data_IF_909785202034
#
_entry.id   IF_909785202034
#
_cell.length_a   1.000
_cell.length_b   1.000
_cell.length_c   1.000
_cell.angle_alpha   90.00
_cell.angle_beta   90.00
_cell.angle_gamma   90.00
#
_symmetry.space_group_name_H-M   'P 1'
#
loop_
_entity.id
_entity.type
_entity.pdbx_description
1 polymer ?
#
# COMPACT_ATOMS: atom_id res chain seq x y z
N UNK A 1 -36.74 24.55 -31.90
CA UNK A 1 -35.88 24.42 -30.81
C UNK A 1 -35.99 23.70 -30.42
N UNK A 2 -35.96 22.48 -31.32
CA UNK A 2 -35.48 20.99 -30.97
C UNK A 2 -33.90 20.51 -31.08
N UNK A 3 -32.59 21.34 -31.48
CA UNK A 3 -31.38 20.69 -31.86
C UNK A 3 -30.55 20.90 -30.52
N UNK A 4 -31.01 22.26 -29.81
CA UNK A 4 -30.21 22.74 -28.61
C UNK A 4 -30.75 21.67 -27.21
N UNK A 5 -31.66 21.16 -27.24
CA UNK A 5 -32.20 20.06 -26.36
C UNK A 5 -31.03 19.08 -26.35
N UNK A 6 -31.34 17.91 -27.58
CA UNK A 6 -30.41 17.18 -27.77
C UNK A 6 -29.12 17.66 -27.30
N UNK A 7 -28.02 18.36 -27.89
CA UNK A 7 -26.89 18.53 -27.26
C UNK A 7 -27.03 19.04 -25.86
N UNK A 8 -27.51 19.94 -25.01
CA UNK A 8 -27.80 19.84 -23.73
C UNK A 8 -28.12 18.61 -22.89
N UNK A 9 -28.64 17.81 -23.68
CA UNK A 9 -28.91 15.93 -22.80
C UNK A 9 -27.83 14.97 -22.91
N UNK A 10 -27.23 15.25 -24.11
CA UNK A 10 -25.98 14.81 -24.06
C UNK A 10 -24.87 15.01 -23.37
N UNK A 11 -24.66 16.41 -23.03
CA UNK A 11 -23.27 17.21 -22.36
C UNK A 11 -24.17 16.35 -20.96
N UNK A 12 -25.04 16.69 -20.83
CA UNK A 12 -25.55 16.39 -18.99
C UNK A 12 -25.68 14.83 -18.41
N UNK A 13 -25.61 14.62 -20.03
CA UNK A 13 -25.02 13.00 -19.23
C UNK A 13 -23.87 12.49 -19.90
N UNK A 14 -22.63 13.17 -19.72
CA UNK A 14 -21.07 12.77 -20.30
C UNK A 14 -20.53 13.17 -18.65
N UNK A 15 -21.33 13.90 -18.04
CA UNK A 15 -21.11 15.01 -16.64
C UNK A 15 -20.62 13.87 -15.71
N UNK A 16 -21.20 12.82 -15.76
CA UNK A 16 -20.91 11.76 -14.33
C UNK A 16 -20.30 10.88 -15.16
N UNK A 17 -19.81 10.50 -16.15
CA UNK A 17 -18.78 9.52 -16.89
C UNK A 17 -17.41 10.33 -16.56
N UNK A 18 -17.27 11.81 -17.07
CA UNK A 18 -15.88 12.75 -16.27
C UNK A 18 -16.16 12.50 -14.96
N UNK A 19 -17.04 12.73 -14.20
CA UNK A 19 -16.74 12.49 -12.61
C UNK A 19 -16.39 11.15 -12.13
N UNK A 20 -16.34 10.22 -12.76
CA UNK A 20 -15.90 8.84 -12.61
C UNK A 20 -14.66 8.56 -12.77
N UNK A 21 -14.48 9.23 -14.45
CA UNK A 21 -13.39 9.06 -14.82
C UNK A 21 -11.70 9.74 -13.73
N UNK A 22 -12.24 11.06 -13.66
CA UNK A 22 -11.09 11.83 -12.83
C UNK A 22 -11.27 11.04 -11.28
N UNK A 23 -12.15 10.48 -10.74
CA UNK A 23 -12.24 9.77 -9.55
C UNK A 23 -11.18 8.74 -9.29
N UNK A 24 -11.23 7.89 -10.82
CA UNK A 24 -10.65 6.67 -10.68
C UNK A 24 -9.43 7.17 -11.25
N UNK A 25 -9.00 8.21 -11.50
CA UNK A 25 -7.59 8.76 -11.83
C UNK A 25 -7.15 9.21 -10.68
N UNK A 26 -7.34 9.72 -9.88
CA UNK A 26 -7.15 10.50 -8.39
C UNK A 26 -6.70 9.44 -7.34
N UNK A 27 -7.79 7.85 -7.68
CA UNK A 27 -7.24 6.72 -6.73
C UNK A 27 -6.50 6.44 -7.13
N UNK A 28 -6.10 6.24 -8.53
CA UNK A 28 -5.03 5.50 -8.94
C UNK A 28 -3.79 6.30 -8.96
N UNK A 29 -3.72 7.06 -9.42
CA UNK A 29 -2.21 8.17 -8.75
C UNK A 29 -2.03 8.23 -7.14
N UNK A 30 -3.40 7.90 -6.62
CA UNK A 30 -2.78 8.10 -5.19
C UNK A 30 -2.31 6.62 -4.73
N UNK A 31 -3.05 5.69 -5.45
CA UNK A 31 -2.18 3.88 -5.45
C UNK A 31 -0.85 4.24 -5.04
N UNK A 32 -0.50 4.44 -6.77
CA UNK A 32 1.08 4.64 -7.49
C UNK A 32 2.07 5.38 -6.34
N UNK A 33 1.56 6.53 -5.72
CA UNK A 33 2.12 7.32 -5.00
C UNK A 33 2.54 5.95 -3.59
N UNK A 34 1.51 5.77 -3.04
CA UNK A 34 1.63 4.83 -1.52
C UNK A 34 2.49 3.58 -2.00
N UNK A 35 2.02 3.42 -2.99
CA UNK A 35 2.87 1.92 -3.85
C UNK A 35 4.91 2.54 -3.74
N UNK A 36 5.02 3.80 -4.53
CA UNK A 36 5.94 4.15 -4.49
C UNK A 36 6.95 4.09 -3.34
N UNK A 37 6.29 5.09 -2.43
CA UNK A 37 6.64 5.48 -0.93
C UNK A 37 7.04 4.27 -0.35
N UNK A 38 6.16 3.11 0.00
CA UNK A 38 6.43 1.38 0.37
C UNK A 38 8.01 0.79 -0.39
N UNK A 39 7.45 1.26 -2.12
CA UNK A 39 8.96 0.63 -2.48
C UNK A 39 10.38 1.40 -2.26
N UNK A 40 10.18 2.58 -1.95
CA UNK A 40 11.28 3.13 -1.71
C UNK A 40 11.97 2.70 -0.32
N UNK A 41 10.77 3.08 0.94
CA UNK A 41 11.39 2.65 2.07
C UNK A 41 11.88 0.86 2.24
N UNK A 42 11.57 -0.03 1.68
CA UNK A 42 11.64 -1.48 1.38
C UNK A 42 13.79 -1.28 0.58
N UNK A 43 13.65 -0.71 -0.18
CA UNK A 43 14.30 -0.41 -1.06
C UNK A 43 16.08 0.44 0.06
N UNK A 44 15.24 1.43 0.66
CA UNK A 44 16.67 2.63 1.34
C UNK A 44 17.14 2.01 2.64
N UNK A 45 15.97 1.51 3.04
CA UNK A 45 15.81 1.47 4.75
C UNK A 45 15.91 0.12 5.27
N UNK A 46 17.30 0.18 5.59
CA UNK A 46 18.16 -0.49 6.32
C UNK A 46 18.45 -0.68 7.56
N UNK A 47 17.62 -1.40 8.23
CA UNK A 47 17.90 -1.56 9.55
C UNK A 47 19.23 -2.08 9.97
N UNK A 48 19.99 -2.04 11.10
CA UNK A 48 21.08 -2.00 12.00
C UNK A 48 21.24 -3.44 12.10
N UNK A 49 19.89 -4.36 12.39
CA UNK A 49 19.36 -5.65 12.99
C UNK A 49 18.95 -6.71 12.02
N UNK A 50 19.69 -6.23 10.83
CA UNK A 50 19.32 -7.13 9.18
C UNK A 50 17.70 -7.15 9.06
N UNK A 51 17.33 -6.44 8.80
CA UNK A 51 15.87 -6.27 8.08
C UNK A 51 15.83 -4.82 6.90
N UNK A 52 14.83 -4.74 6.62
CA UNK A 52 13.87 -3.91 5.88
C UNK A 52 13.12 -2.97 7.02
N UNK A 53 12.95 -1.65 6.68
CA UNK A 53 11.62 -0.79 7.59
C UNK A 53 10.61 -0.47 6.72
N UNK A 54 9.61 -0.91 7.12
CA UNK A 54 8.55 -0.83 6.42
C UNK A 54 8.23 0.34 7.51
N UNK A 55 7.61 1.86 7.14
CA UNK A 55 6.46 2.60 8.21
C UNK A 55 5.23 1.99 8.43
N UNK A 56 4.85 1.93 9.84
CA UNK A 56 3.34 1.28 10.32
C UNK A 56 2.20 1.77 10.84
N UNK A 57 2.73 3.30 11.34
CA UNK A 57 2.08 4.40 12.43
C UNK A 57 3.26 5.63 12.21
N UNK A 58 2.73 6.64 12.83
CA UNK A 58 3.17 7.90 12.92
C UNK A 58 3.72 8.83 12.17
N UNK A 59 4.55 9.93 12.85
CA UNK A 59 4.97 10.91 11.63
C UNK A 59 6.50 10.23 11.11
N UNK A 60 7.05 10.83 9.98
CA UNK A 60 8.59 10.64 9.16
C UNK A 60 9.47 11.11 10.64
N UNK A 61 8.90 10.98 11.80
CA UNK A 61 10.01 11.14 12.95
C UNK A 61 10.86 10.11 13.00
N UNK A 62 12.54 9.62 13.24
CA UNK A 62 12.83 8.64 13.11
C UNK A 62 12.57 7.98 14.78
N UNK A 63 11.95 8.04 14.70
CA UNK A 63 11.26 6.75 16.31
C UNK A 63 11.10 5.66 15.85
N UNK A 64 12.31 4.43 16.12
CA UNK A 64 12.02 3.29 15.87
C UNK A 64 10.37 2.26 15.90
N UNK A 65 9.54 2.48 17.00
CA UNK A 65 8.24 2.42 17.17
C UNK A 65 7.23 2.70 16.08
N UNK A 66 7.68 3.57 15.36
CA UNK A 66 6.68 4.15 14.15
C UNK A 66 6.92 3.06 12.75
N UNK A 67 8.33 2.22 12.89
CA UNK A 67 8.51 1.20 11.92
C UNK A 67 8.22 -0.33 12.22
N UNK A 68 8.38 -1.09 11.11
CA UNK A 68 8.24 -2.39 11.47
C UNK A 68 10.01 -3.15 10.89
N UNK A 69 10.17 -4.22 11.53
CA UNK A 69 11.52 -4.55 10.41
C UNK A 69 11.31 -5.46 10.09
N UNK A 70 11.06 -5.70 8.73
CA UNK A 70 10.89 -7.14 7.95
C UNK A 70 12.09 -7.76 7.66
N UNK A 71 12.22 -8.84 8.27
CA UNK A 71 13.89 -10.08 8.47
C UNK A 71 14.21 -10.21 6.73
N UNK A 72 14.88 -9.72 6.26
CA UNK A 72 14.76 -10.38 4.74
C UNK A 72 15.58 -11.49 4.80
N UNK A 73 16.92 -11.93 5.79
CA UNK A 73 16.94 -13.49 5.62
C UNK A 73 16.12 -14.74 5.98
N UNK A 74 15.88 -15.12 4.42
CA UNK A 74 15.11 -16.85 5.21
C UNK A 74 15.84 -17.86 5.58
N UNK A 75 15.42 -18.50 6.69
CA UNK A 75 16.27 -19.67 6.96
C UNK A 75 15.44 -21.00 5.95
N UNK A 76 16.45 -21.54 5.20
CA UNK A 76 16.30 -22.72 4.27
C UNK A 76 15.21 -23.44 4.33
N UNK A 77 14.28 -22.53 3.13
CA UNK A 77 12.68 -23.30 2.86
C UNK A 77 11.40 -21.53 2.64
N UNK A 78 12.40 -20.29 2.86
CA UNK A 78 11.62 -18.97 2.00
C UNK A 78 10.23 -19.12 1.82
N UNK A 79 10.10 -18.99 3.70
CA UNK A 79 8.53 -18.64 3.69
C UNK A 79 8.41 -16.93 3.06
N UNK A 80 7.53 -16.88 2.58
CA UNK A 80 6.87 -15.48 1.89
C UNK A 80 6.21 -15.07 2.90
N UNK A 81 6.63 -13.26 3.12
CA UNK A 81 6.15 -12.44 4.20
C UNK A 81 4.92 -11.45 3.88
N UNK A 82 4.11 -10.97 4.81
CA UNK A 82 2.83 -9.85 4.31
C UNK A 82 2.82 -9.51 5.43
N UNK A 83 2.69 -7.83 4.99
CA UNK A 83 2.62 -6.56 5.28
C UNK A 83 1.22 -6.42 5.35
N UNK A 84 0.42 -5.87 6.06
CA UNK A 84 -1.00 -5.45 5.86
C UNK A 84 -0.82 -4.18 6.47
N UNK A 85 -0.64 -2.93 5.76
CA UNK A 85 -1.08 -1.43 6.32
C UNK A 85 -2.39 -1.07 6.12
N UNK A 86 -3.46 -0.10 6.74
CA UNK A 86 -4.60 0.72 6.74
C UNK A 86 -4.20 2.06 6.77
N UNK A 87 -4.20 2.96 5.67
CA UNK A 87 -4.06 4.02 5.34
C UNK A 87 -5.37 5.12 5.97
N UNK A 88 -4.95 5.72 6.78
CA UNK A 88 -5.89 7.03 6.83
C UNK A 88 -5.05 8.39 6.98
N UNK A 89 -6.16 9.43 6.66
CA UNK A 89 -6.29 10.82 6.77
C UNK A 89 -6.06 11.46 8.22
N UNK A 90 -4.88 11.80 8.25
CA UNK A 90 -4.22 12.59 9.25
C UNK A 90 -3.88 13.56 9.10
N UNK A 91 -4.20 14.71 10.13
CA UNK A 91 -3.47 16.02 9.96
C UNK A 91 -2.21 16.25 10.73
N UNK A 92 -1.65 16.85 10.04
CA UNK A 92 0.17 16.90 10.09
C UNK A 92 -0.11 17.95 10.99
N UNK A 93 0.18 17.49 12.21
CA UNK A 93 0.72 18.33 13.38
C UNK A 93 1.86 18.86 13.25
N UNK A 94 3.15 18.43 12.95
CA UNK A 94 4.41 19.26 12.71
C UNK A 94 4.72 20.47 12.16
N UNK A 95 3.48 20.86 11.21
CA UNK A 95 3.11 22.01 10.30
C UNK A 95 2.76 22.82 10.60
N UNK A 96 2.89 24.70 10.20
CA UNK A 96 1.98 25.65 10.68
C UNK A 96 0.67 25.64 10.00
N UNK A 97 0.85 25.09 8.89
CA UNK A 97 -0.71 24.58 7.67
C UNK A 97 -1.26 23.46 7.72
N UNK A 98 -0.82 23.17 8.77
CA UNK A 98 -1.44 21.67 9.30
C UNK A 98 -2.34 20.88 7.98
N UNK A 99 -1.37 20.38 7.04
CA UNK A 99 -2.09 19.71 6.15
C UNK A 99 -2.30 18.65 6.32
N UNK A 100 -3.27 17.78 5.66
CA UNK A 100 -4.42 16.26 5.85
C UNK A 100 -2.70 15.73 4.67
N UNK A 101 -2.82 14.75 5.37
CA UNK A 101 -1.60 13.41 4.52
C UNK A 101 -2.23 12.30 5.07
N UNK A 102 -2.15 11.28 3.67
CA UNK A 102 -2.07 9.77 4.10
C UNK A 102 -1.46 8.87 4.70
N UNK A 103 -1.87 8.41 6.20
CA UNK A 103 -0.51 7.89 6.96
C UNK A 103 -0.98 6.58 7.06
N UNK A 104 0.04 5.29 7.43
CA UNK A 104 -0.49 4.42 7.97
C UNK A 104 -0.60 4.74 9.62
N UNK A 105 -2.13 4.28 9.90
CA UNK A 105 -2.86 3.68 11.25
C UNK A 105 -2.29 2.47 11.76
N UNK A 106 -3.07 1.69 10.96
CA UNK A 106 -3.03 0.02 11.99
C UNK A 106 -2.20 -0.60 11.10
N UNK A 107 -1.53 -1.66 11.30
CA UNK A 107 -0.40 -2.89 10.68
C UNK A 107 -0.94 -3.83 11.06
N UNK A 108 -0.40 -4.90 10.65
CA UNK A 108 -0.21 -6.34 10.81
C UNK A 108 1.01 -7.15 9.89
N UNK A 109 1.61 -7.75 10.78
CA UNK A 109 2.50 -8.80 9.75
C UNK A 109 2.94 -10.17 10.09
N UNK A 110 2.81 -10.80 8.98
CA UNK A 110 2.69 -11.90 8.71
C UNK A 110 4.33 -12.36 8.08
N UNK A 111 4.74 -13.45 9.00
CA UNK A 111 6.53 -13.42 8.61
C UNK A 111 6.13 -15.52 8.57
N UNK A 112 4.79 -15.99 8.57
CA UNK A 112 5.00 -17.29 8.11
C UNK A 112 3.91 -17.44 7.56
N UNK A 113 3.80 -16.71 5.92
CA UNK A 113 2.49 -16.81 4.68
C UNK A 113 1.48 -16.16 5.58
N UNK A 114 0.51 -15.99 4.35
CA UNK A 114 -0.95 -15.45 4.35
C UNK A 114 -1.21 -15.18 5.77
N UNK A 115 -1.50 -14.40 6.86
CA UNK A 115 -2.36 -14.14 7.52
C UNK A 115 -2.88 -12.92 7.60
N UNK A 116 -3.91 -12.86 6.93
CA UNK A 116 -4.98 -11.22 6.56
C UNK A 116 -5.86 -11.20 8.15
N UNK A 117 -5.50 -10.10 8.39
CA UNK A 117 -6.24 -9.77 9.76
C UNK A 117 -7.81 -9.46 9.33
N UNK A 118 -8.77 -9.93 10.38
CA UNK A 118 -9.99 -9.75 9.87
C UNK A 118 -10.62 -8.36 9.37
N UNK A 119 -10.01 -7.07 9.83
CA UNK A 119 -10.03 -5.53 9.59
C UNK A 119 -9.33 -5.52 8.07
N UNK A 120 -8.76 -6.27 7.69
CA UNK A 120 -8.03 -6.60 5.98
C UNK A 120 -9.16 -7.16 5.41
N UNK A 121 -9.98 -8.51 5.79
CA UNK A 121 -11.25 -9.03 5.30
C UNK A 121 -12.32 -8.40 4.87
N UNK A 122 -12.83 -8.26 6.19
CA UNK A 122 -14.10 -7.34 6.41
C UNK A 122 -14.62 -6.39 6.08
N UNK A 123 -13.57 -5.34 6.20
CA UNK A 123 -13.57 -4.01 5.85
C UNK A 123 -12.99 -3.01 7.56
N UNK A 124 -12.52 -2.20 7.27
CA UNK A 124 -12.87 -1.23 8.81
C UNK A 124 -13.03 -0.02 8.50
N UNK A 125 -13.65 0.76 9.86
CA UNK A 125 -14.40 1.72 9.52
C UNK A 125 -12.96 2.80 10.08
N UNK A 126 -13.06 4.15 9.71
CA UNK A 126 -12.07 4.92 9.71
C UNK A 126 -10.93 4.73 8.75
N UNK A 127 -9.80 4.18 8.36
CA UNK A 127 -9.25 3.88 7.05
C UNK A 127 -9.95 3.98 5.78
N UNK A 128 -8.97 4.70 5.16
CA UNK A 128 -9.39 4.76 3.75
C UNK A 128 -9.04 4.34 2.59
N UNK A 129 -7.69 3.86 2.77
CA UNK A 129 -7.04 2.79 1.79
C UNK A 129 -6.79 1.62 2.74
N UNK A 130 -6.72 0.67 1.59
CA UNK A 130 -5.95 -0.67 2.71
C UNK A 130 -4.65 -0.90 1.22
N UNK A 131 -3.78 -1.84 2.36
CA UNK A 131 -2.33 -2.00 1.54
C UNK A 131 -1.81 -3.19 1.92
N UNK A 132 -1.19 -3.95 1.42
CA UNK A 132 -1.28 -5.70 1.20
C UNK A 132 0.58 -5.79 0.57
N UNK A 133 1.51 -5.71 1.30
CA UNK A 133 3.08 -5.82 0.80
C UNK A 133 3.18 -7.61 0.63
N UNK A 134 3.06 -8.11 -0.18
CA UNK A 134 3.93 -9.55 -0.23
C UNK A 134 5.26 -9.77 -0.83
N UNK A 135 5.67 -9.82 0.45
CA UNK A 135 7.58 -10.09 0.07
C UNK A 135 7.82 -11.41 -0.35
N UNK A 136 8.34 -12.02 -1.50
CA UNK A 136 7.84 -13.57 -2.08
C UNK A 136 9.24 -13.82 -2.03
N UNK A 137 10.01 -15.06 -1.91
CA UNK A 137 11.20 -15.45 -2.49
C UNK A 137 10.97 -15.93 -3.61
N UNK A 138 11.28 -15.17 -4.43
CA UNK A 138 10.91 -15.69 -6.27
C UNK A 138 12.66 -16.49 -6.91
N UNK A 139 13.54 -15.23 -6.13
CA UNK A 139 14.85 -14.93 -6.77
C UNK A 139 15.94 -16.20 -6.09
N UNK A 140 16.44 -17.14 -6.48
CA UNK A 140 17.47 -17.77 -5.93
C UNK A 140 19.02 -17.50 -6.86
N UNK A 141 19.93 -17.14 -5.85
CA UNK A 141 20.92 -17.03 -6.90
C UNK A 141 22.13 -18.07 -6.59
N UNK A 142 22.22 -19.12 -5.77
CA UNK A 142 22.63 -19.84 -5.04
C UNK A 142 21.86 -21.16 -4.68
N UNK A 143 22.31 -22.50 -4.88
CA UNK A 143 21.45 -23.41 -3.98
C UNK A 143 22.18 -23.32 -2.53
N UNK A 144 21.55 -22.67 -1.68
CA UNK A 144 22.19 -22.10 -0.33
C UNK A 144 22.40 -21.00 -0.04
N UNK A 145 22.21 -20.19 -1.10
CA UNK A 145 22.59 -18.95 -0.42
C UNK A 145 20.95 -18.10 0.19
N UNK A 146 21.39 -17.62 1.34
CA UNK A 146 20.25 -16.79 2.34
C UNK A 146 20.40 -15.79 1.48
N UNK A 147 20.83 -14.97 0.73
CA UNK A 147 20.91 -13.63 0.18
C UNK A 147 20.59 -13.47 -0.80
N UNK A 148 19.34 -13.51 -1.15
CA UNK A 148 18.80 -13.17 -2.54
C UNK A 148 17.81 -11.90 -2.60
N UNK A 149 17.80 -11.20 -3.68
CA UNK A 149 16.65 -10.18 -4.06
C UNK A 149 15.33 -11.18 -3.79
N UNK A 150 14.49 -10.08 -3.25
CA UNK A 150 12.78 -10.72 -3.38
C UNK A 150 12.00 -9.59 -4.25
N UNK A 151 11.16 -10.78 -4.86
CA UNK A 151 9.85 -9.65 -5.30
C UNK A 151 9.15 -9.19 -4.41
N UNK A 152 8.83 -7.97 -4.65
CA UNK A 152 7.88 -7.32 -3.64
C UNK A 152 6.59 -6.65 -4.51
N UNK A 153 5.20 -7.42 -3.96
CA UNK A 153 4.10 -7.37 -4.72
C UNK A 153 3.35 -6.19 -3.56
N UNK A 154 3.29 -5.19 -4.11
CA UNK A 154 2.39 -4.03 -3.34
C UNK A 154 0.52 -3.89 -3.89
N UNK A 155 -0.24 -4.35 -2.77
CA UNK A 155 -1.59 -4.39 -3.55
C UNK A 155 -2.42 -3.59 -2.50
N UNK A 156 -3.06 -2.24 -3.52
CA UNK A 156 -3.75 -0.96 -2.49
C UNK A 156 -4.87 -1.23 -3.13
N UNK A 157 -6.14 -1.24 -1.76
CA UNK A 157 -7.35 -1.79 -2.17
C UNK A 157 -8.17 -0.37 -1.49
N UNK A 158 -9.28 -0.39 -2.38
CA UNK A 158 -10.21 0.96 -1.84
C UNK A 158 -11.66 0.42 -2.41
N UNK A 159 -12.50 1.35 -1.65
CA UNK A 159 -12.73 1.68 -0.28
C UNK A 159 -12.59 0.59 1.21
N UNK A 160 -11.82 1.03 1.80
CA UNK A 160 -10.91 0.62 3.38
C UNK A 160 -12.47 -0.07 3.72
N UNK A 161 -13.49 0.54 3.70
CA UNK A 161 -14.24 -0.08 4.06
C UNK A 161 -15.69 -0.94 3.94
N UNK A 162 -15.63 -1.25 2.65
CA UNK A 162 -16.27 -2.93 1.86
C UNK A 162 -15.57 -3.84 2.43
N UNK A 163 -15.53 -4.66 2.22
CA UNK A 163 -15.43 -6.21 2.22
C UNK A 163 -14.34 -6.46 0.80
N UNK A 164 -13.61 -7.57 0.92
CA UNK A 164 -12.14 -7.29 0.21
C UNK A 164 -13.08 -8.06 -1.41
N UNK A 165 -14.00 -8.83 -1.77
CA UNK A 165 -14.78 -9.01 -2.53
C UNK A 165 -15.43 -8.00 -3.30
N UNK A 166 -15.54 -6.68 -2.91
CA UNK A 166 -16.28 -5.72 -3.50
C UNK A 166 -15.27 -4.34 -3.92
N UNK A 167 -14.24 -4.48 -3.54
CA UNK A 167 -12.91 -3.55 -3.34
C UNK A 167 -12.23 -3.46 -4.95
N UNK A 168 -11.55 -2.06 -5.19
CA UNK A 168 -11.10 -2.19 -6.78
C UNK A 168 -9.64 -2.35 -6.01
N UNK A 169 -9.15 -3.31 -6.47
CA UNK A 169 -7.38 -3.54 -6.45
C UNK A 169 -6.69 -2.88 -7.80
N UNK A 170 -6.03 -2.40 -7.01
CA UNK A 170 -3.90 -1.60 -7.79
C UNK A 170 -2.98 -2.59 -7.63
N UNK A 171 -2.49 -3.03 -8.24
CA UNK A 171 -1.29 -4.18 -8.08
C UNK A 171 0.19 -3.61 -8.57
N UNK A 172 1.25 -3.13 -7.77
CA UNK A 172 2.48 -3.16 -8.16
C UNK A 172 3.21 -3.91 -7.98
N UNK A 173 4.01 -4.37 -8.75
CA UNK A 173 5.38 -5.07 -8.33
C UNK A 173 6.59 -4.59 -8.64
N UNK A 174 7.35 -5.37 -7.74
CA UNK A 174 9.21 -4.45 -7.98
C UNK A 174 9.83 -5.75 -7.42
N UNK A 175 11.12 -5.88 -7.45
CA UNK A 175 12.68 -6.38 -6.58
C UNK A 175 13.15 -5.59 -5.73
N UNK A 176 12.95 -6.18 -4.35
CA UNK A 176 14.17 -5.32 -3.60
C UNK A 176 15.52 -6.18 -3.37
N UNK A 177 16.38 -5.90 -3.42
CA UNK A 177 17.97 -5.99 -2.84
C UNK A 177 17.43 -6.55 -1.26
N UNK A 178 18.25 -7.71 -1.06
CA UNK A 178 18.09 -8.02 0.58
C UNK A 178 18.93 -7.42 1.22
N UNK A 179 20.31 -6.62 0.60
CA UNK A 179 21.05 -5.27 1.52
C UNK A 179 20.63 -3.70 1.39
#
# INVERSE_FOLDING_TARGET
MGVAAVAFTSIIALFPLGLNMSKESYEATQAALIAQTIMSDLRDQVSSTSGKLIQKTGTNAMVAANYEIIPMTASSGGTDRYVYLAYDQQIRTDSTNSPIMLRPRISSVSLSGPNEPSWFTDGTNGPIVLVKVSLKHSFRMSAGGTANPQRVDVTIESPASAPATNRVQYVFSGVIPQA
#
